data_IF_826216705286
#
_entry.id   IF_826216705286
#
_cell.length_a   1.000
_cell.length_b   1.000
_cell.length_c   1.000
_cell.angle_alpha   90.00
_cell.angle_beta   90.00
_cell.angle_gamma   90.00
#
_symmetry.space_group_name_H-M   'P 1'
#
loop_
_entity.id
_entity.type
_entity.pdbx_description
1 polymer ?
#
# COMPACT_ATOMS: atom_id res chain seq x y z
N UNK A 1 -13.17 -20.48 -31.35
CA UNK A 1 -12.84 -21.74 -30.44
C UNK A 1 -12.70 -22.01 -28.80
N UNK A 2 -11.34 -21.91 -29.05
CA UNK A 2 -10.90 -21.60 -27.45
C UNK A 2 -10.76 -20.89 -26.50
N UNK A 3 -11.23 -19.26 -27.28
CA UNK A 3 -11.57 -17.90 -26.51
C UNK A 3 -13.04 -18.15 -26.05
N UNK A 4 -14.11 -18.46 -26.49
CA UNK A 4 -15.48 -19.19 -25.89
C UNK A 4 -14.87 -19.82 -24.71
N UNK A 5 -14.36 -20.69 -24.71
CA UNK A 5 -14.29 -22.10 -23.73
C UNK A 5 -13.66 -21.42 -22.43
N UNK A 6 -12.78 -20.38 -22.28
CA UNK A 6 -12.89 -19.64 -20.69
C UNK A 6 -14.08 -18.75 -20.57
N UNK A 7 -14.43 -18.18 -21.08
CA UNK A 7 -15.71 -17.39 -20.76
C UNK A 7 -16.79 -18.06 -20.19
N UNK A 8 -17.07 -20.04 -20.68
CA UNK A 8 -18.10 -20.56 -20.47
C UNK A 8 -17.62 -21.18 -18.91
N UNK A 9 -15.89 -21.33 -18.52
CA UNK A 9 -15.65 -22.26 -17.60
C UNK A 9 -16.16 -20.80 -16.31
N UNK A 10 -15.64 -19.65 -16.77
CA UNK A 10 -15.96 -18.69 -15.55
C UNK A 10 -17.73 -18.31 -15.60
N UNK A 11 -18.66 -18.53 -16.64
CA UNK A 11 -20.35 -18.88 -16.23
C UNK A 11 -20.61 -19.75 -15.20
N UNK A 12 -19.72 -20.95 -15.76
CA UNK A 12 -20.06 -21.90 -14.81
C UNK A 12 -19.70 -22.30 -13.82
N UNK A 13 -18.42 -21.48 -13.08
CA UNK A 13 -17.86 -21.30 -11.64
C UNK A 13 -19.05 -20.21 -10.59
N UNK A 14 -19.48 -19.39 -11.91
CA UNK A 14 -20.45 -18.59 -10.82
C UNK A 14 -21.60 -19.31 -10.39
N UNK A 15 -21.86 -20.30 -11.35
CA UNK A 15 -23.31 -21.19 -11.14
C UNK A 15 -22.61 -22.60 -9.79
N UNK A 16 -21.61 -23.12 -10.02
CA UNK A 16 -21.25 -23.84 -8.61
C UNK A 16 -20.89 -23.39 -7.49
N UNK A 17 -20.70 -22.17 -7.46
CA UNK A 17 -20.41 -21.13 -5.90
C UNK A 17 -21.78 -21.07 -5.85
N UNK A 18 -22.92 -20.35 -6.18
CA UNK A 18 -24.23 -19.81 -6.08
C UNK A 18 -24.68 -21.19 -5.81
N UNK A 19 -24.54 -22.43 -6.41
CA UNK A 19 -25.24 -23.87 -5.95
C UNK A 19 -24.74 -24.20 -4.96
N UNK A 20 -23.49 -24.02 -4.32
CA UNK A 20 -22.90 -24.39 -3.29
C UNK A 20 -22.07 -25.86 -3.98
N UNK A 21 -22.22 -25.93 -5.55
CA UNK A 21 -21.58 -27.41 -5.91
C UNK A 21 -20.32 -27.14 -6.18
N UNK A 22 -19.38 -28.32 -5.96
CA UNK A 22 -17.33 -28.59 -6.38
C UNK A 22 -17.31 -28.19 -7.89
N UNK A 23 -16.92 -26.96 -8.13
CA UNK A 23 -16.15 -26.53 -9.25
C UNK A 23 -14.87 -27.75 -10.22
N UNK A 24 -15.32 -27.36 -11.01
CA UNK A 24 -14.14 -28.44 -11.92
C UNK A 24 -13.30 -27.80 -13.13
N UNK A 25 -12.34 -28.22 -13.39
CA UNK A 25 -11.63 -27.34 -14.77
C UNK A 25 -11.95 -28.61 -16.12
N UNK A 26 -12.74 -29.58 -16.24
CA UNK A 26 -13.24 -30.38 -16.98
C UNK A 26 -14.54 -29.77 -17.61
N UNK A 27 -14.48 -29.40 -18.28
CA UNK A 27 -15.40 -28.61 -19.14
C UNK A 27 -16.78 -29.96 -19.51
N UNK A 28 -16.27 -31.02 -19.70
CA UNK A 28 -17.72 -31.83 -19.92
C UNK A 28 -18.60 -32.40 -18.30
N UNK A 29 -17.57 -32.67 -17.59
CA UNK A 29 -17.66 -32.51 -15.61
C UNK A 29 -18.94 -31.30 -15.56
N UNK A 30 -17.99 -30.01 -15.96
CA UNK A 30 -19.18 -29.18 -15.10
C UNK A 30 -20.60 -29.01 -16.74
N UNK A 31 -20.80 -29.67 -17.46
CA UNK A 31 -22.15 -29.98 -18.64
C UNK A 31 -22.11 -30.60 -17.80
N UNK A 32 -22.06 -31.44 -17.46
CA UNK A 32 -23.36 -32.98 -16.69
C UNK A 32 -23.79 -31.98 -15.49
N UNK A 33 -22.79 -31.67 -14.53
CA UNK A 33 -23.10 -31.68 -13.43
C UNK A 33 -24.38 -30.15 -13.11
N UNK A 34 -23.92 -29.22 -13.85
CA UNK A 34 -24.99 -28.22 -13.96
C UNK A 34 -25.84 -28.06 -14.76
N UNK A 35 -25.86 -28.48 -15.97
CA UNK A 35 -26.65 -28.06 -17.43
C UNK A 35 -27.75 -29.15 -17.70
N UNK A 36 -26.83 -30.99 -17.21
CA UNK A 36 -27.54 -31.58 -17.39
C UNK A 36 -28.52 -32.56 -16.34
N UNK A 37 -27.51 -32.71 -15.20
CA UNK A 37 -28.16 -33.48 -13.93
C UNK A 37 -28.88 -32.73 -13.04
N UNK A 38 -28.12 -31.04 -13.11
CA UNK A 38 -28.78 -30.30 -12.07
C UNK A 38 -30.08 -30.51 -11.99
N UNK A 39 -30.87 -30.35 -10.58
CA UNK A 39 -32.43 -30.03 -10.92
C UNK A 39 -32.87 -28.73 -11.03
N UNK A 40 -31.55 -27.66 -11.35
CA UNK A 40 -31.69 -26.23 -11.86
C UNK A 40 -31.14 -26.02 -13.17
N UNK A 41 -31.07 -27.50 -14.15
CA UNK A 41 -30.10 -26.93 -14.98
C UNK A 41 -30.91 -26.45 -16.41
N UNK A 42 -32.43 -26.29 -16.55
CA UNK A 42 -32.86 -25.45 -17.31
C UNK A 42 -32.66 -23.86 -16.98
N UNK A 43 -32.64 -23.59 -15.36
CA UNK A 43 -32.65 -22.25 -15.50
C UNK A 43 -31.18 -21.77 -15.38
N UNK A 44 -30.14 -22.74 -15.22
CA UNK A 44 -28.60 -22.99 -15.70
C UNK A 44 -28.18 -22.77 -17.01
N UNK A 45 -29.08 -23.23 -17.89
CA UNK A 45 -29.13 -22.71 -19.34
C UNK A 45 -29.43 -21.69 -19.93
N UNK A 46 -30.75 -21.35 -19.56
CA UNK A 46 -31.51 -19.73 -19.84
C UNK A 46 -30.39 -18.93 -19.00
N UNK A 47 -29.96 -18.97 -18.01
CA UNK A 47 -28.93 -18.11 -17.62
C UNK A 47 -27.44 -17.86 -17.83
N UNK A 48 -26.50 -18.91 -18.96
CA UNK A 48 -25.81 -18.89 -19.46
C UNK A 48 -26.39 -18.28 -20.82
N UNK A 49 -27.40 -18.73 -21.47
CA UNK A 49 -27.71 -18.46 -23.06
C UNK A 49 -27.78 -16.85 -23.09
N UNK A 50 -28.16 -15.73 -21.71
CA UNK A 50 -28.55 -14.51 -21.44
C UNK A 50 -27.64 -13.95 -21.30
N UNK A 51 -26.37 -14.56 -20.26
CA UNK A 51 -25.05 -13.96 -19.87
C UNK A 51 -24.20 -13.91 -21.15
N UNK A 52 -24.31 -14.80 -22.75
CA UNK A 52 -23.99 -14.57 -23.85
C UNK A 52 -24.59 -12.98 -24.84
N UNK A 53 -25.85 -13.75 -24.18
CA UNK A 53 -26.66 -12.75 -25.25
C UNK A 53 -26.47 -11.12 -24.98
N UNK A 54 -26.54 -10.93 -23.35
CA UNK A 54 -26.01 -9.18 -23.45
C UNK A 54 -24.54 -8.99 -23.91
N UNK A 55 -23.86 -9.83 -24.01
CA UNK A 55 -22.56 -9.08 -24.67
C UNK A 55 -22.53 -8.63 -26.15
N UNK A 56 -23.50 -9.63 -26.86
CA UNK A 56 -23.87 -9.30 -28.12
C UNK A 56 -25.02 -8.08 -28.62
N UNK A 57 -25.33 -7.73 -27.44
CA UNK A 57 -26.63 -6.64 -26.94
C UNK A 57 -25.74 -5.54 -26.64
N UNK A 58 -24.48 -5.70 -25.99
CA UNK A 58 -23.32 -4.50 -25.64
C UNK A 58 -22.90 -4.32 -27.03
N UNK A 59 -22.45 -4.95 -27.89
CA UNK A 59 -21.71 -4.94 -29.47
C UNK A 59 -22.56 -4.41 -30.41
N UNK A 60 -23.93 -4.73 -30.24
CA UNK A 60 -24.75 -4.17 -31.21
C UNK A 60 -25.07 -2.40 -30.71
N UNK A 61 -24.93 -2.05 -29.69
CA UNK A 61 -25.37 -1.26 -28.94
C UNK A 61 -24.39 0.03 -28.67
N UNK A 62 -23.06 -0.20 -28.13
CA UNK A 62 -21.51 0.54 -28.40
C UNK A 62 -20.63 0.14 -29.48
N UNK A 63 -21.30 -0.30 -30.42
CA UNK A 63 -20.40 -1.19 -31.71
C UNK A 63 -19.15 -2.32 -30.94
N UNK A 64 -18.39 -1.73 -29.92
CA UNK A 64 -17.65 -2.68 -29.65
C UNK A 64 -17.56 -2.80 -28.00
N UNK A 65 -17.56 -4.27 -27.54
CA UNK A 65 -17.24 -4.29 -26.29
C UNK A 65 -16.56 -3.82 -25.41
N UNK A 66 -15.22 -3.34 -25.93
CA UNK A 66 -14.51 -1.78 -25.35
C UNK A 66 -14.55 -0.64 -25.27
N UNK A 67 -15.36 -0.44 -26.56
CA UNK A 67 -15.82 1.00 -26.70
C UNK A 67 -16.85 0.89 -25.06
N UNK A 68 -17.82 -0.38 -24.88
CA UNK A 68 -18.38 -0.06 -23.40
C UNK A 68 -17.59 -0.24 -22.47
N UNK A 69 -16.58 -0.44 -21.80
CA UNK A 69 -15.87 -0.40 -21.17
C UNK A 69 -15.19 0.95 -20.99
N UNK A 70 -14.65 1.16 -21.54
CA UNK A 70 -14.08 2.91 -22.06
C UNK A 70 -15.28 3.64 -21.59
N UNK A 71 -16.39 3.62 -22.10
CA UNK A 71 -17.68 4.46 -21.28
C UNK A 71 -17.57 4.54 -20.09
N UNK A 72 -17.58 3.66 -19.13
CA UNK A 72 -17.69 3.56 -17.18
C UNK A 72 -16.40 3.49 -16.76
N UNK A 73 -15.10 3.29 -17.42
CA UNK A 73 -13.99 2.75 -17.11
C UNK A 73 -12.79 3.77 -17.47
N UNK A 74 -11.76 4.15 -16.56
CA UNK A 74 -10.45 4.83 -16.61
C UNK A 74 -9.33 3.56 -15.87
N UNK A 75 -8.65 4.01 -16.50
CA UNK A 75 -7.16 3.71 -15.73
C UNK A 75 -6.82 4.58 -15.31
N UNK A 76 -6.50 4.02 -14.19
CA UNK A 76 -5.60 4.61 -12.73
C UNK A 76 -6.26 6.62 -12.73
N UNK A 77 -7.17 6.94 -13.37
CA UNK A 77 -7.12 8.48 -13.43
C UNK A 77 -8.70 9.09 -13.58
N UNK A 78 -9.06 10.10 -12.58
CA UNK A 78 -10.35 10.32 -12.30
C UNK A 78 -11.05 10.61 -13.71
N UNK A 79 -11.93 10.48 -14.20
CA UNK A 79 -12.49 11.09 -15.04
C UNK A 79 -14.33 11.21 -14.69
N UNK A 80 -14.58 12.20 -14.88
CA UNK A 80 -16.45 12.60 -14.66
C UNK A 80 -17.04 11.74 -15.18
N UNK A 81 -18.09 10.69 -14.19
CA UNK A 81 -19.01 9.69 -15.04
C UNK A 81 -18.28 8.55 -14.81
N UNK A 82 -16.86 8.27 -14.60
CA UNK A 82 -16.65 6.95 -14.98
C UNK A 82 -15.55 6.25 -13.64
N UNK A 83 -15.49 5.36 -13.42
CA UNK A 83 -14.53 4.62 -12.37
C UNK A 83 -13.16 3.68 -12.76
N UNK A 84 -12.75 4.59 -11.77
CA UNK A 84 -10.93 4.47 -12.15
C UNK A 84 -10.73 3.02 -11.59
N UNK A 85 -10.11 2.14 -12.12
CA UNK A 85 -9.64 0.57 -11.92
C UNK A 85 -8.03 1.25 -12.31
N UNK A 86 -7.18 0.03 -11.33
CA UNK A 86 -6.03 -0.58 -11.51
C UNK A 86 -5.30 -1.38 -12.44
N UNK A 87 -5.94 -1.64 -13.25
CA UNK A 87 -5.28 -2.71 -13.91
C UNK A 87 -4.58 -2.75 -15.06
N UNK A 88 -3.55 -3.81 -15.60
CA UNK A 88 -2.58 -3.27 -16.04
C UNK A 88 -3.31 -3.23 -17.75
N UNK A 89 -2.24 -2.56 -18.61
CA UNK A 89 -2.83 -2.42 -19.97
C UNK A 89 -2.61 -3.67 -20.61
N UNK A 90 -1.90 -4.45 -20.54
CA UNK A 90 -1.19 -5.63 -21.12
C UNK A 90 -1.74 -7.08 -20.87
N UNK A 91 -2.94 -6.64 -20.07
CA UNK A 91 -3.95 -7.36 -19.82
C UNK A 91 -5.22 -7.22 -20.28
N UNK A 92 -5.27 -6.01 -19.63
CA UNK A 92 -7.19 -5.47 -19.55
C UNK A 92 -6.83 -4.44 -20.74
N UNK A 93 -5.93 -3.91 -21.28
CA UNK A 93 -6.05 -2.79 -22.91
C UNK A 93 -6.53 -1.45 -21.84
N UNK A 94 -6.29 -0.23 -22.82
CA UNK A 94 -6.34 1.04 -22.46
C UNK A 94 -7.79 1.39 -21.75
N UNK A 95 -9.06 0.65 -22.10
CA UNK A 95 -9.92 0.61 -22.11
C UNK A 95 -10.63 -0.44 -20.82
N UNK A 96 -9.71 -1.14 -20.17
CA UNK A 96 -9.88 -1.50 -18.75
C UNK A 96 -11.33 -3.05 -19.11
N UNK A 97 -11.32 -3.26 -20.43
CA UNK A 97 -12.13 -4.58 -20.14
C UNK A 97 -11.79 -5.76 -19.90
N UNK A 98 -12.88 -5.84 -19.06
CA UNK A 98 -12.81 -7.26 -18.00
C UNK A 98 -13.01 -8.47 -18.39
N UNK A 99 -13.99 -8.12 -19.67
CA UNK A 99 -14.51 -9.41 -20.47
C UNK A 99 -13.21 -9.79 -21.52
N UNK A 100 -12.79 -9.31 -22.06
CA UNK A 100 -11.40 -9.59 -22.55
C UNK A 100 -10.59 -10.27 -21.66
N UNK A 101 -10.10 -9.66 -20.64
CA UNK A 101 -8.95 -9.80 -19.75
C UNK A 101 -9.43 -11.49 -19.01
N UNK A 102 -11.36 -11.49 -18.59
CA UNK A 102 -11.40 -12.98 -18.43
C UNK A 102 -11.44 -14.20 -19.59
N UNK A 103 -11.56 -13.57 -21.02
CA UNK A 103 -11.29 -14.81 -22.00
C UNK A 103 -9.63 -14.74 -22.24
N UNK A 104 -8.74 -14.11 -21.75
CA UNK A 104 -7.48 -14.35 -22.04
C UNK A 104 -6.76 -15.25 -20.61
N UNK A 105 -7.51 -14.39 -19.58
CA UNK A 105 -6.74 -15.18 -18.40
C UNK A 105 -7.15 -16.05 -17.18
N UNK A 106 -8.83 -16.50 -17.75
CA UNK A 106 -9.11 -17.27 -16.69
C UNK A 106 -8.86 -18.21 -16.19
N UNK A 107 -8.50 -19.86 -17.12
CA UNK A 107 -7.80 -20.92 -16.89
C UNK A 107 -6.67 -20.97 -17.38
N UNK A 108 -5.90 -19.92 -17.35
CA UNK A 108 -4.27 -19.06 -17.10
C UNK A 108 -3.79 -18.67 -16.22
N UNK A 109 -3.16 -20.05 -15.04
CA UNK A 109 -2.12 -19.72 -14.02
C UNK A 109 -2.91 -18.87 -12.90
N UNK A 110 -4.16 -18.82 -12.63
CA UNK A 110 -4.75 -17.64 -12.50
C UNK A 110 -4.82 -16.52 -11.98
N UNK A 111 -4.59 -15.94 -13.33
CA UNK A 111 -4.13 -14.34 -13.49
C UNK A 111 -5.44 -13.96 -13.71
N UNK A 112 -6.60 -14.00 -13.86
CA UNK A 112 -7.58 -13.77 -13.43
C UNK A 112 -7.99 -13.68 -11.74
N UNK A 113 -7.70 -12.66 -10.83
CA UNK A 113 -7.99 -12.79 -9.65
C UNK A 113 -9.78 -13.14 -9.31
N UNK A 114 -9.87 -13.28 -8.16
CA UNK A 114 -11.21 -13.49 -7.31
C UNK A 114 -12.07 -12.15 -7.48
N UNK A 115 -11.13 -11.00 -7.37
CA UNK A 115 -11.68 -9.58 -7.09
C UNK A 115 -12.03 -9.46 -8.83
N UNK A 116 -11.08 -10.10 -9.78
CA UNK A 116 -11.97 -9.59 -10.96
C UNK A 116 -12.99 -9.85 -11.43
N UNK A 117 -13.16 -11.74 -10.99
CA UNK A 117 -14.42 -12.41 -11.02
C UNK A 117 -15.63 -11.35 -10.82
N UNK A 118 -15.52 -10.90 -8.93
CA UNK A 118 -16.73 -10.14 -9.15
C UNK A 118 -16.84 -8.81 -9.56
N UNK A 119 -16.25 -8.52 -10.10
CA UNK A 119 -15.88 -7.12 -10.69
C UNK A 119 -17.18 -7.43 -11.99
N UNK A 120 -16.28 -8.08 -12.65
CA UNK A 120 -16.96 -8.72 -13.93
C UNK A 120 -18.64 -9.41 -14.11
N UNK A 121 -18.57 -9.91 -12.98
CA UNK A 121 -20.09 -10.93 -12.24
C UNK A 121 -21.13 -9.39 -11.73
N UNK A 122 -20.54 -8.20 -11.16
CA UNK A 122 -21.27 -7.25 -10.91
C UNK A 122 -22.17 -6.41 -12.19
N UNK A 123 -20.94 -6.20 -13.07
CA UNK A 123 -21.30 -5.64 -14.62
C UNK A 123 -21.69 -6.65 -15.72
N UNK A 124 -21.77 -8.16 -15.44
CA UNK A 124 -23.20 -9.37 -15.80
C UNK A 124 -24.42 -8.95 -15.28
N UNK A 125 -24.36 -8.63 -13.79
CA UNK A 125 -25.68 -8.39 -13.33
C UNK A 125 -26.47 -7.39 -13.79
N UNK A 126 -25.57 -6.08 -13.79
CA UNK A 126 -26.26 -5.05 -14.70
C UNK A 126 -27.16 -5.15 -15.89
N UNK A 127 -26.09 -6.03 -16.65
CA UNK A 127 -26.29 -5.85 -18.20
C UNK A 127 -27.49 -6.92 -18.48
N UNK A 128 -27.81 -7.93 -17.63
CA UNK A 128 -28.85 -8.71 -17.41
C UNK A 128 -30.33 -7.83 -17.10
N UNK A 129 -29.87 -6.77 -16.21
CA UNK A 129 -31.04 -6.06 -15.83
C UNK A 129 -31.28 -4.94 -16.18
N UNK A 130 -30.42 -4.71 -17.73
CA UNK A 130 -30.27 -2.98 -17.91
C UNK A 130 -31.45 -2.10 -17.97
N UNK A 131 -32.13 -2.79 -18.05
CA UNK A 131 -33.85 -1.65 -18.27
C UNK A 131 -34.87 -1.99 -17.41
N UNK A 132 -33.87 -1.95 -16.02
CA UNK A 132 -34.21 -2.14 -14.41
C UNK A 132 -33.73 -1.22 -14.17
N UNK A 133 -32.40 -0.67 -14.23
CA UNK A 133 -31.39 0.15 -13.66
C UNK A 133 -31.15 1.48 -14.23
N UNK A 134 -31.38 2.52 -14.19
CA UNK A 134 -30.82 3.75 -14.41
C UNK A 134 -29.35 3.54 -14.52
N UNK A 135 -29.16 4.59 -15.80
CA UNK A 135 -27.31 4.04 -15.85
C UNK A 135 -26.56 5.13 -14.94
N UNK A 136 -27.28 5.91 -14.21
CA UNK A 136 -26.73 6.69 -13.14
C UNK A 136 -26.39 5.60 -12.38
N UNK A 137 -27.72 5.20 -11.92
CA UNK A 137 -27.54 4.00 -10.55
C UNK A 137 -26.52 3.21 -10.53
N UNK A 138 -26.52 2.25 -11.52
CA UNK A 138 -25.31 1.52 -12.94
C UNK A 138 -24.01 2.29 -11.82
N UNK A 139 -23.75 3.02 -12.56
CA UNK A 139 -22.48 4.09 -12.26
C UNK A 139 -21.98 3.79 -10.89
N UNK A 140 -22.72 4.57 -10.01
CA UNK A 140 -22.82 4.45 -8.22
C UNK A 140 -22.39 3.15 -8.08
N UNK A 141 -23.28 2.37 -8.12
CA UNK A 141 -23.28 0.78 -7.86
C UNK A 141 -21.98 0.21 -8.02
N UNK A 142 -21.06 -0.01 -9.28
CA UNK A 142 -20.34 -0.07 -10.28
C UNK A 142 -18.74 0.50 -9.44
N UNK A 143 -18.80 1.64 -8.77
CA UNK A 143 -17.90 2.14 -8.16
C UNK A 143 -17.99 1.77 -6.52
N UNK A 144 -19.08 2.08 -5.97
CA UNK A 144 -19.16 1.19 -4.64
C UNK A 144 -18.41 -0.41 -4.81
N UNK A 145 -19.06 -1.10 -5.22
CA UNK A 145 -18.61 -2.21 -5.89
C UNK A 145 -16.34 -2.45 -5.85
N UNK A 146 -16.35 -1.22 -6.50
CA UNK A 146 -14.77 -1.67 -7.14
C UNK A 146 -14.23 -1.17 -5.52
N UNK A 147 -15.02 0.12 -4.32
CA UNK A 147 -14.59 0.37 -3.51
C UNK A 147 -14.20 -0.92 -2.16
N UNK A 148 -15.44 -1.69 -2.30
CA UNK A 148 -15.34 -2.67 -1.55
C UNK A 148 -14.26 -4.04 -1.74
N UNK A 149 -14.04 -4.21 -3.45
CA UNK A 149 -13.87 -5.11 -3.76
C UNK A 149 -11.61 -4.82 -3.51
N UNK A 150 -11.74 -3.59 -3.84
CA UNK A 150 -10.29 -3.23 -3.77
C UNK A 150 -9.74 -2.74 -2.21
N UNK A 151 -10.88 -3.02 -1.23
CA UNK A 151 -10.17 -3.12 -0.10
C UNK A 151 -10.79 -4.24 0.95
N UNK A 152 -10.71 -5.29 0.22
CA UNK A 152 -10.92 -6.46 0.69
C UNK A 152 -10.47 -7.29 0.26
N UNK A 153 -9.03 -6.78 -0.85
CA UNK A 153 -8.30 -8.40 -1.34
C UNK A 153 -7.15 -8.82 -0.43
N UNK A 154 -6.94 -8.38 1.11
CA UNK A 154 -6.15 -8.33 1.83
C UNK A 154 -6.59 -10.02 2.91
N UNK A 155 -7.81 -10.65 2.59
CA UNK A 155 -8.01 -11.71 3.32
C UNK A 155 -9.57 -12.35 3.36
N UNK A 156 -10.05 -11.36 3.21
CA UNK A 156 -11.93 -11.59 2.78
C UNK A 156 -12.47 -12.08 1.26
N UNK A 157 -11.83 -12.20 0.32
CA UNK A 157 -11.61 -12.53 -1.38
C UNK A 157 -10.93 -13.80 -1.12
N UNK A 158 -11.44 -14.79 -1.24
CA UNK A 158 -11.29 -16.18 -1.22
C UNK A 158 -12.18 -16.98 -1.94
N UNK A 159 -11.13 -18.33 -2.55
CA UNK A 159 -11.58 -19.20 -3.71
C UNK A 159 -12.87 -20.07 -3.12
N UNK A 160 -12.87 -20.64 -1.69
CA UNK A 160 -13.31 -21.08 -1.04
C UNK A 160 -15.08 -21.33 -1.40
N UNK A 161 -15.58 -22.36 -1.57
CA UNK A 161 -17.09 -22.08 -2.09
C UNK A 161 -17.70 -21.30 -0.78
N UNK A 162 -18.04 -21.30 0.18
CA UNK A 162 -19.05 -20.26 1.27
C UNK A 162 -18.61 -19.00 1.03
N UNK A 163 -17.34 -18.82 0.88
CA UNK A 163 -16.97 -17.50 0.55
C UNK A 163 -17.74 -16.35 -0.70
N UNK A 164 -17.22 -17.06 -1.68
CA UNK A 164 -17.54 -16.39 -2.55
C UNK A 164 -18.99 -16.66 -3.41
N UNK A 165 -20.06 -17.90 -2.84
CA UNK A 165 -21.20 -17.76 -2.42
C UNK A 165 -22.12 -16.32 -1.42
N UNK A 166 -21.09 -16.23 -0.17
CA UNK A 166 -21.88 -14.81 0.24
C UNK A 166 -21.20 -13.82 -0.20
N UNK A 167 -19.81 -13.89 -0.81
CA UNK A 167 -19.28 -13.20 -1.44
C UNK A 167 -19.97 -12.49 -3.13
N UNK A 168 -20.48 -13.31 -3.79
CA UNK A 168 -21.55 -13.16 -4.98
C UNK A 168 -23.04 -12.75 -4.91
N UNK A 169 -23.66 -13.43 -3.51
CA UNK A 169 -24.62 -12.85 -3.14
C UNK A 169 -24.98 -11.14 -2.82
N UNK A 170 -23.67 -10.87 -1.60
CA UNK A 170 -23.50 -9.07 -1.77
C UNK A 170 -23.72 -8.61 -3.11
N UNK A 171 -22.73 -8.84 -4.18
CA UNK A 171 -22.47 -8.00 -5.54
C UNK A 171 -23.97 -8.15 -6.08
N UNK A 172 -24.08 -9.19 -6.27
CA UNK A 172 -26.14 -9.26 -6.56
C UNK A 172 -27.21 -8.22 -6.08
N UNK A 173 -27.01 -8.29 -4.47
CA UNK A 173 -27.31 -7.54 -3.99
C UNK A 173 -27.42 -6.30 -4.39
N UNK A 174 -25.97 -5.61 -4.14
CA UNK A 174 -25.70 -4.84 -4.73
C UNK A 174 -25.64 -4.03 -6.09
N UNK A 175 -25.89 -4.94 -6.44
CA UNK A 175 -25.98 -4.28 -8.29
C UNK A 175 -27.12 -4.00 -8.64
N UNK A 176 -28.29 -4.68 -8.43
CA UNK A 176 -29.83 -4.93 -8.18
C UNK A 176 -30.20 -3.54 -7.66
N UNK A 177 -30.03 -3.64 -6.14
CA UNK A 177 -31.16 -2.93 -5.18
C UNK A 177 -30.28 -1.69 -4.79
N UNK A 178 -29.02 -1.45 -5.14
CA UNK A 178 -28.14 -0.69 -4.69
C UNK A 178 -28.06 -0.42 -2.75
N UNK A 179 -28.00 -1.98 -2.36
CA UNK A 179 -28.03 -2.00 -0.98
C UNK A 179 -26.75 -2.90 -0.55
N UNK A 180 -25.72 -2.71 -0.02
CA UNK A 180 -24.55 -3.37 0.75
C UNK A 180 -25.04 -4.42 1.82
N UNK A 181 -25.07 -5.51 1.60
CA UNK A 181 -25.30 -6.49 2.63
C UNK A 181 -24.50 -6.50 3.64
N UNK A 182 -24.71 -5.93 4.65
CA UNK A 182 -23.92 -6.75 6.20
C UNK A 182 -24.40 -7.36 6.71
N UNK A 183 -23.42 -8.41 7.84
CA UNK A 183 -23.55 -9.56 8.33
C UNK A 183 -23.75 -10.71 7.67
N UNK A 184 -23.40 -10.74 6.61
CA UNK A 184 -22.70 -12.10 6.21
C UNK A 184 -21.78 -12.94 6.90
N UNK A 185 -21.67 -14.05 6.75
CA UNK A 185 -20.45 -14.96 7.55
C UNK A 185 -19.38 -14.80 6.53
N UNK A 186 -19.52 -14.42 5.18
CA UNK A 186 -17.98 -14.21 4.31
C UNK A 186 -18.06 -12.86 3.51
N UNK A 187 -18.43 -11.68 4.00
CA UNK A 187 -18.86 -10.82 3.56
C UNK A 187 -17.45 -9.90 3.15
N UNK A 188 -17.68 -8.36 2.87
CA UNK A 188 -16.58 -7.73 2.11
C UNK A 188 -15.90 -7.24 3.29
N UNK A 189 -14.62 -6.06 3.62
CA UNK A 189 -14.51 -5.93 4.78
C UNK A 189 -15.31 -4.45 4.99
N UNK A 190 -15.61 -5.10 6.46
CA UNK A 190 -16.47 -4.57 7.60
C UNK A 190 -16.24 -2.94 7.53
N UNK A 191 -15.15 -2.68 7.68
CA UNK A 191 -14.85 -1.17 7.85
C UNK A 191 -15.25 -0.27 6.62
N UNK A 192 -14.95 -1.04 5.61
CA UNK A 192 -15.33 -0.50 3.97
C UNK A 192 -16.99 -0.34 3.88
N UNK A 193 -17.36 -1.61 4.20
CA UNK A 193 -18.81 -1.56 4.30
C UNK A 193 -19.97 -0.89 4.57
N UNK A 194 -19.18 0.15 6.03
CA UNK A 194 -19.45 0.53 7.21
C UNK A 194 -19.18 2.57 6.17
N UNK A 195 -18.15 2.08 5.43
CA UNK A 195 -18.28 3.52 5.05
C UNK A 195 -18.97 3.71 3.74
N UNK A 196 -18.97 2.99 2.79
CA UNK A 196 -19.93 2.85 1.62
C UNK A 196 -21.50 3.34 2.14
N UNK A 197 -21.46 2.91 3.44
CA UNK A 197 -23.19 2.61 3.72
C UNK A 197 -23.28 4.52 4.23
N UNK A 198 -22.43 4.95 4.86
CA UNK A 198 -22.12 6.37 5.66
C UNK A 198 -22.16 7.43 4.23
N UNK A 199 -20.94 7.27 3.15
CA UNK A 199 -21.46 7.73 2.08
C UNK A 199 -22.34 7.76 1.30
N UNK A 200 -23.24 6.91 1.23
CA UNK A 200 -24.88 6.55 0.66
C UNK A 200 -25.71 7.80 1.32
N UNK A 201 -25.50 7.83 2.60
CA UNK A 201 -26.37 9.16 3.40
C UNK A 201 -25.58 10.25 3.07
N UNK A 202 -24.50 10.29 3.05
CA UNK A 202 -23.85 11.96 3.10
C UNK A 202 -23.80 12.29 1.47
N UNK A 203 -23.93 11.51 0.36
CA UNK A 203 -23.87 11.63 -1.08
C UNK A 203 -25.39 12.72 -0.91
N UNK A 204 -26.29 12.54 0.25
CA UNK A 204 -27.73 13.26 -0.03
C UNK A 204 -27.36 14.33 -0.14
N UNK A 205 -26.61 14.98 0.98
CA UNK A 205 -26.49 16.62 1.80
C UNK A 205 -25.38 17.02 0.71
N UNK A 206 -24.19 16.16 -0.13
CA UNK A 206 -23.61 17.13 -0.92
C UNK A 206 -23.88 17.62 -1.82
N UNK A 207 -22.83 18.89 -2.22
CA UNK A 207 -22.94 19.70 -3.62
C UNK A 207 -22.52 19.22 -4.64
N UNK A 208 -22.59 19.41 -5.75
CA UNK A 208 -22.13 18.86 -6.94
C UNK A 208 -20.61 18.42 -6.94
N UNK A 209 -19.82 19.79 -6.37
CA UNK A 209 -18.40 19.83 -6.00
C UNK A 209 -17.57 19.12 -5.30
N UNK A 210 -18.35 19.25 -4.12
CA UNK A 210 -18.29 17.95 -3.34
C UNK A 210 -18.25 16.11 -3.77
N UNK A 211 -19.12 16.26 -4.06
CA UNK A 211 -19.30 14.89 -4.55
C UNK A 211 -18.25 14.98 -5.71
N UNK A 212 -17.63 15.76 -6.92
CA UNK A 212 -16.66 15.53 -7.80
C UNK A 212 -15.40 15.76 -6.86
N UNK A 213 -15.25 16.27 -5.73
CA UNK A 213 -13.55 15.64 -4.84
C UNK A 213 -13.89 15.12 -4.24
N UNK A 214 -14.73 14.38 -4.33
CA UNK A 214 -14.85 13.32 -3.27
C UNK A 214 -14.55 11.76 -4.49
N UNK A 215 -15.59 12.16 -5.27
CA UNK A 215 -14.87 10.86 -7.05
C UNK A 215 -13.51 11.06 -6.66
N UNK A 216 -13.18 12.34 -7.37
CA UNK A 216 -12.07 12.44 -7.54
C UNK A 216 -10.48 11.34 -6.58
N UNK A 217 -10.82 12.17 -4.80
CA UNK A 217 -10.21 11.51 -4.27
C UNK A 217 -10.25 9.69 -4.25
N UNK A 218 -11.77 9.29 -4.19
CA UNK A 218 -11.60 7.82 -4.42
C UNK A 218 -10.50 7.10 -5.36
N UNK A 219 -10.85 7.76 -6.63
CA UNK A 219 -10.23 7.11 -7.95
C UNK A 219 -8.87 7.40 -7.91
N UNK A 220 -8.27 7.92 -6.76
CA UNK A 220 -6.81 8.02 -6.25
C UNK A 220 -6.40 6.56 -6.30
N UNK A 221 -4.97 6.26 -6.80
CA UNK A 221 -4.23 4.79 -6.76
C UNK A 221 -4.26 4.44 -5.38
N UNK A 222 -3.69 5.37 -4.72
CA UNK A 222 -3.16 5.00 -2.60
C UNK A 222 -4.49 4.83 -2.17
N UNK A 223 -5.89 5.60 -2.98
CA UNK A 223 -7.04 5.85 -1.75
C UNK A 223 -8.13 4.22 -2.15
N UNK A 224 -8.16 4.12 -3.21
CA UNK A 224 -8.86 2.64 -3.53
C UNK A 224 -10.53 3.05 -3.24
N UNK A 225 -11.17 4.22 -3.05
CA UNK A 225 -12.52 4.04 -2.42
C UNK A 225 -12.51 4.89 -1.15
N UNK A 226 -11.03 4.84 0.01
CA UNK A 226 -11.04 4.84 1.34
C UNK A 226 -11.43 6.35 1.56
N UNK A 227 -12.40 7.65 2.07
CA UNK A 227 -12.58 8.16 2.25
C UNK A 227 -12.24 9.09 3.84
N UNK A 228 -12.05 8.01 4.28
CA UNK A 228 -11.50 8.42 5.23
C UNK A 228 -10.40 9.14 5.92
N UNK A 229 -9.50 8.28 4.94
CA UNK A 229 -8.10 8.72 5.38
C UNK A 229 -8.10 10.69 4.93
N UNK A 230 -8.42 11.07 4.38
CA UNK A 230 -8.51 12.75 4.37
C UNK A 230 -9.26 13.06 5.14
N UNK A 231 -10.87 12.26 4.85
CA UNK A 231 -12.02 13.38 5.97
C UNK A 231 -12.83 13.86 4.90
N UNK A 232 -14.19 14.02 5.40
CA UNK A 232 -15.12 14.84 4.42
C UNK A 232 -15.14 16.11 4.32
N UNK A 233 -15.06 16.57 5.78
CA UNK A 233 -14.37 17.90 6.03
C UNK A 233 -13.34 18.49 5.22
N UNK A 234 -12.51 17.56 4.10
CA UNK A 234 -11.26 18.10 3.95
C UNK A 234 -10.95 17.89 2.28
N UNK A 235 -11.74 17.41 1.92
CA UNK A 235 -12.36 17.26 0.30
C UNK A 235 -11.58 17.95 -0.78
N UNK A 236 -11.80 19.07 0.11
CA UNK A 236 -11.18 21.07 -0.15
C UNK A 236 -9.42 20.96 -0.73
N UNK A 237 -8.99 19.39 0.02
CA UNK A 237 -7.70 19.10 -0.20
C UNK A 237 -7.11 18.08 -1.10
N UNK A 238 -8.23 17.62 -2.06
CA UNK A 238 -8.19 16.44 -3.07
C UNK A 238 -7.18 16.82 -4.13
N UNK A 239 -7.02 18.49 -4.61
CA UNK A 239 -6.25 18.35 -5.44
C UNK A 239 -4.80 18.81 -4.83
N UNK A 240 -4.84 19.03 -3.92
CA UNK A 240 -3.05 19.18 -3.24
C UNK A 240 -2.79 17.83 -2.79
N UNK A 241 -4.02 16.77 -2.19
CA UNK A 241 -3.30 15.44 -2.35
C UNK A 241 -2.52 14.91 -3.82
N UNK A 242 -3.28 14.72 -4.81
CA UNK A 242 -3.04 15.13 -6.17
C UNK A 242 -1.34 15.37 -6.75
N UNK A 243 -1.25 17.13 -6.37
CA UNK A 243 -0.09 17.45 -6.63
C UNK A 243 1.03 16.77 -5.77
N UNK A 244 1.16 16.00 -4.53
CA UNK A 244 1.68 15.86 -3.22
C UNK A 244 2.09 14.33 -3.89
N UNK A 245 1.37 13.46 -4.23
CA UNK A 245 1.81 12.23 -4.40
C UNK A 245 2.02 11.95 -5.85
N UNK A 246 1.52 12.93 -6.53
CA UNK A 246 2.00 12.54 -8.29
C UNK A 246 3.49 13.29 -8.71
N UNK A 247 3.74 14.23 -8.02
CA UNK A 247 5.05 15.50 -8.29
C UNK A 247 6.07 14.95 -7.28
N UNK A 248 5.99 14.44 -6.05
CA UNK A 248 6.83 13.80 -5.29
C UNK A 248 7.51 12.38 -5.63
N UNK A 249 8.25 12.25 -4.71
CA UNK A 249 8.96 10.43 -4.41
C UNK A 249 8.63 10.52 -3.08
N UNK A 250 7.84 8.94 -2.87
CA UNK A 250 7.12 8.52 -1.60
C UNK A 250 8.10 8.70 -0.68
N UNK A 251 9.09 8.50 -0.73
CA UNK A 251 10.72 9.08 0.24
C UNK A 251 10.49 10.63 0.86
N UNK A 252 10.30 11.78 -0.46
CA UNK A 252 10.31 12.67 0.14
C UNK A 252 9.19 13.41 0.58
N UNK A 253 7.74 12.34 0.80
CA UNK A 253 6.89 13.01 1.02
C UNK A 253 7.30 12.32 2.87
N UNK A 254 7.53 11.08 3.06
CA UNK A 254 7.59 10.12 4.15
C UNK A 254 8.41 11.18 5.21
N UNK A 255 9.71 12.11 4.46
CA UNK A 255 10.46 12.79 5.29
C UNK A 255 9.87 14.48 5.37
N UNK A 256 8.95 14.83 4.84
CA UNK A 256 7.82 15.86 5.13
C UNK A 256 7.22 15.90 6.33
N UNK A 257 6.60 14.47 6.35
CA UNK A 257 5.60 14.15 7.27
C UNK A 257 6.33 14.31 8.68
N UNK A 258 7.22 13.07 8.84
CA UNK A 258 8.03 12.91 9.89
C UNK A 258 8.73 14.48 10.70
N UNK A 259 8.74 15.62 9.81
CA UNK A 259 8.96 16.40 10.26
C UNK A 259 8.00 17.69 10.76
N UNK A 260 6.97 17.42 10.49
CA UNK A 260 5.70 17.97 11.07
C UNK A 260 5.27 17.23 12.19
N UNK A 261 5.25 16.15 12.82
CA UNK A 261 4.77 15.36 14.41
C UNK A 261 4.82 14.43 13.81
N UNK A 262 4.75 13.13 15.10
CA UNK A 262 4.91 11.84 14.78
C UNK A 262 3.34 11.48 14.08
N UNK A 263 3.90 10.39 13.24
CA UNK A 263 2.63 10.05 12.45
C UNK A 263 2.86 8.87 12.92
N UNK A 264 3.51 8.01 13.28
CA UNK A 264 3.83 6.40 13.21
C UNK A 264 2.38 5.83 14.01
N UNK A 265 2.03 4.56 13.17
CA UNK A 265 0.78 3.75 13.95
C UNK A 265 1.67 2.74 14.25
N UNK A 266 1.03 1.95 15.31
CA UNK A 266 1.70 1.23 15.58
C UNK A 266 0.47 -0.13 16.41
N UNK A 267 0.76 -1.51 16.30
CA UNK A 267 0.05 -2.51 16.98
C UNK A 267 1.14 -2.97 18.32
N UNK A 268 1.02 -3.95 19.00
CA UNK A 268 1.27 -4.33 20.10
C UNK A 268 3.21 -4.84 20.67
N UNK A 269 3.26 -4.52 19.17
CA UNK A 269 5.27 -5.47 19.10
C UNK A 269 5.53 -4.43 17.83
N UNK A 270 4.58 -3.80 17.14
CA UNK A 270 5.55 -3.18 16.06
C UNK A 270 4.49 -1.40 16.08
N UNK A 271 5.92 -0.87 15.59
CA UNK A 271 5.50 0.76 14.55
C UNK A 271 5.79 0.65 13.25
N UNK A 272 4.98 1.35 12.80
CA UNK A 272 5.03 1.62 11.44
C UNK A 272 5.02 2.98 10.74
N UNK A 273 6.37 2.93 9.93
CA UNK A 273 6.21 4.62 8.77
C UNK A 273 6.13 4.12 7.31
N UNK A 274 6.04 4.89 6.85
CA UNK A 274 6.02 5.09 5.35
C UNK A 274 7.70 5.07 4.96
N UNK A 275 7.80 4.42 3.90
CA UNK A 275 9.19 4.52 2.97
C UNK A 275 8.73 4.62 1.66
N UNK A 276 9.96 4.45 0.30
CA UNK A 276 10.11 4.61 -0.99
C UNK A 276 8.69 3.57 -1.53
N UNK A 277 8.00 2.43 -0.69
CA UNK A 277 7.47 1.29 -1.23
C UNK A 277 6.10 1.64 -1.37
N UNK A 278 5.22 2.03 -2.38
CA UNK A 278 3.93 2.24 -2.63
C UNK A 278 3.18 1.44 -1.92
N UNK A 279 3.60 0.03 -1.27
CA UNK A 279 2.55 -0.73 -1.02
C UNK A 279 2.77 0.10 0.78
N UNK A 280 3.57 0.48 1.23
CA UNK A 280 3.52 0.88 3.10
C UNK A 280 2.86 2.45 3.11
N UNK A 281 2.50 3.30 2.05
CA UNK A 281 1.36 4.54 1.97
C UNK A 281 0.19 3.65 1.60
N UNK A 282 -0.27 2.61 0.67
CA UNK A 282 -1.38 2.26 1.01
C UNK A 282 -1.96 1.82 2.07
N UNK A 283 -1.26 1.03 2.75
CA UNK A 283 -1.09 0.64 4.86
C UNK A 283 -1.30 1.66 5.49
N UNK A 284 -0.38 3.04 4.94
CA UNK A 284 -0.87 3.77 6.02
C UNK A 284 -2.30 4.64 6.22
N UNK A 285 -2.71 5.05 4.90
CA UNK A 285 -3.42 5.32 4.44
C UNK A 285 -5.25 5.26 4.61
N UNK A 286 -4.95 3.47 5.07
CA UNK A 286 -6.31 2.44 5.19
C UNK A 286 -6.06 2.26 6.59
N UNK A 287 -7.46 2.48 7.23
CA UNK A 287 -7.60 1.70 8.72
C UNK A 287 -7.83 0.72 8.50
N UNK A 288 -6.67 -0.13 9.67
CA UNK A 288 -6.24 -1.47 9.96
C UNK A 288 -7.31 -1.88 11.29
N UNK A 289 -7.40 -3.16 11.41
CA UNK A 289 -8.29 -3.43 12.47
C UNK A 289 -7.02 -3.91 13.55
N UNK A 290 -5.91 -4.03 13.73
CA UNK A 290 -4.48 -4.02 14.45
C UNK A 290 -3.45 -3.02 14.18
N UNK A 291 -3.47 -1.79 13.65
CA UNK A 291 -3.07 -0.69 14.16
C UNK A 291 -4.08 0.25 14.62
N UNK A 292 -3.10 0.87 15.82
CA UNK A 292 -3.75 2.26 16.31
C UNK A 292 -2.75 3.43 15.84
N UNK A 293 -3.59 4.45 16.12
CA UNK A 293 -3.10 5.59 15.38
C UNK A 293 -3.31 6.56 14.27
N UNK A 294 -4.67 6.11 13.53
CA UNK A 294 -4.56 5.94 12.29
C UNK A 294 -5.04 7.60 12.15
N UNK A 295 -5.84 8.35 13.06
CA UNK A 295 -6.30 9.46 13.29
C UNK A 295 -5.90 10.46 13.40
N UNK A 296 -4.68 10.36 14.13
CA UNK A 296 -3.26 10.73 14.47
C UNK A 296 -2.92 10.96 13.05
N UNK A 297 -1.86 9.77 12.40
CA UNK A 297 -1.40 10.23 11.21
C UNK A 297 -1.98 10.65 10.11
N UNK A 298 -2.96 10.48 10.19
CA UNK A 298 -4.25 11.15 8.75
C UNK A 298 -4.22 12.97 9.58
N UNK A 299 -4.25 12.95 10.51
CA UNK A 299 -3.92 14.63 11.55
C UNK A 299 -2.35 15.08 10.58
N UNK A 300 -1.78 14.48 10.41
CA UNK A 300 0.09 14.95 10.26
C UNK A 300 -0.43 15.29 8.54
N UNK A 301 -0.78 13.88 8.00
CA UNK A 301 -1.10 14.36 6.87
C UNK A 301 -1.87 15.11 6.13
N UNK A 302 -2.89 15.83 6.60
CA UNK A 302 -3.86 17.13 7.11
C UNK A 302 -2.93 18.19 6.95
N UNK A 303 -2.11 18.01 8.41
CA UNK A 303 -1.23 19.42 8.25
C UNK A 303 -0.01 19.60 7.19
N UNK A 304 0.39 18.75 6.50
CA UNK A 304 0.92 18.55 5.45
C UNK A 304 0.57 19.10 4.31
N UNK A 305 -0.68 18.49 3.64
CA UNK A 305 -1.34 19.48 2.74
C UNK A 305 -2.00 20.36 2.75
N UNK A 306 -2.00 20.92 4.09
CA UNK A 306 -2.61 22.56 3.87
C UNK A 306 -1.13 23.18 3.95
N UNK A 307 -0.22 23.08 4.70
CA UNK A 307 0.96 23.81 4.48
C UNK A 307 1.17 23.94 2.97
N UNK A 308 1.10 22.71 2.19
CA UNK A 308 1.51 22.80 0.74
C UNK A 308 -0.04 23.75 0.14
N UNK A 309 -0.73 23.37 0.18
CA UNK A 309 -2.31 24.60 -0.36
C UNK A 309 -1.56 25.96 -0.02
N UNK A 310 -1.15 26.24 0.87
CA UNK A 310 -0.96 27.82 1.29
C UNK A 310 0.92 28.01 1.13
N UNK A 311 1.42 27.35 0.18
CA UNK A 311 2.27 27.71 -1.10
C UNK A 311 3.57 27.11 -0.35
N UNK A 312 3.73 26.12 0.44
CA UNK A 312 5.23 25.70 1.41
C UNK A 312 5.58 24.48 0.48
N UNK A 313 6.61 24.25 -0.26
CA UNK A 313 7.16 22.92 -0.90
C UNK A 313 7.30 21.82 0.24
N UNK A 314 6.69 20.45 -0.13
CA UNK A 314 7.30 19.38 1.12
C UNK A 314 8.77 19.61 1.38
N UNK A 315 9.78 20.18 0.65
CA UNK A 315 11.06 20.02 0.97
C UNK A 315 11.65 21.29 1.64
N UNK A 316 10.96 22.41 1.50
CA UNK A 316 11.12 24.06 2.21
C UNK A 316 10.49 23.28 4.01
N UNK A 317 9.58 22.47 3.78
CA UNK A 317 8.42 21.95 5.34
C UNK A 317 9.97 21.16 5.94
N UNK A 318 10.35 20.33 5.19
CA UNK A 318 11.41 19.16 6.03
C UNK A 318 12.56 20.31 6.31
N UNK A 319 13.31 20.65 5.48
CA UNK A 319 14.12 22.08 5.58
C UNK A 319 14.39 22.38 6.78
N UNK A 320 13.21 23.13 6.94
CA UNK A 320 13.06 24.22 7.93
C UNK A 320 13.36 23.26 9.25
N UNK A 321 12.21 22.52 9.18
CA UNK A 321 12.67 21.20 10.90
C UNK A 321 14.18 21.02 10.65
N UNK A 322 14.68 20.43 9.71
CA UNK A 322 16.26 20.38 10.37
C UNK A 322 17.37 21.36 10.88
N UNK A 323 16.86 22.75 10.30
CA UNK A 323 18.36 23.74 10.53
C UNK A 323 17.57 24.18 11.26
N UNK A 324 16.10 24.42 12.06
CA UNK A 324 15.72 24.59 13.30
C UNK A 324 16.61 24.00 14.15
N UNK A 325 16.46 22.49 14.06
CA UNK A 325 17.31 21.39 15.11
C UNK A 325 18.36 22.12 15.28
N UNK A 326 19.19 21.68 13.76
CA UNK A 326 20.37 22.03 14.12
C UNK A 326 21.16 23.34 14.60
N UNK A 327 20.22 24.81 14.74
CA UNK A 327 20.35 25.68 15.40
C UNK A 327 20.16 25.83 16.88
N UNK A 328 19.11 24.69 16.89
CA UNK A 328 18.66 24.42 18.86
C UNK A 328 19.75 23.86 19.22
N UNK A 329 20.95 23.08 18.40
CA UNK A 329 21.09 21.76 19.23
C UNK A 329 20.51 20.86 19.64
N UNK A 330 19.57 20.67 19.42
CA UNK A 330 18.32 19.36 19.50
C UNK A 330 18.29 18.51 18.49
N UNK A 331 18.52 17.12 18.59
CA UNK A 331 18.27 16.23 17.43
C UNK A 331 17.54 15.21 18.22
N UNK A 332 15.92 15.61 18.01
CA UNK A 332 15.18 14.23 18.30
C UNK A 332 15.00 13.11 17.44
N UNK A 333 14.84 12.00 17.93
CA UNK A 333 14.52 10.34 16.70
C UNK A 333 14.36 11.31 15.66
N UNK A 334 12.60 12.12 15.69
CA UNK A 334 12.49 12.61 14.31
C UNK A 334 13.60 13.41 13.50
N UNK A 335 14.37 14.26 14.12
CA UNK A 335 15.65 14.52 13.11
C UNK A 335 16.15 13.81 12.35
N UNK A 336 16.47 12.47 12.83
CA UNK A 336 17.56 11.67 12.57
C UNK A 336 16.52 10.97 11.33
N UNK A 337 15.10 10.56 11.65
CA UNK A 337 14.74 10.41 10.04
C UNK A 337 14.63 11.01 9.03
N UNK A 338 14.16 12.90 9.30
CA UNK A 338 14.05 13.54 8.50
C UNK A 338 15.03 13.70 7.93
N UNK A 339 16.81 13.79 8.40
CA UNK A 339 17.81 14.11 7.78
C UNK A 339 18.35 13.37 7.05
N UNK A 340 17.97 12.03 7.28
CA UNK A 340 18.88 11.02 6.72
C UNK A 340 17.72 9.67 6.03
N UNK A 341 17.36 9.46 4.67
CA UNK A 341 16.70 9.21 3.69
C UNK A 341 16.46 7.38 4.06
N UNK A 342 17.83 6.89 4.50
CA UNK A 342 17.98 5.14 4.68
C UNK A 342 17.83 5.02 5.72
N UNK A 343 17.73 5.99 7.37
CA UNK A 343 17.03 5.21 8.33
C UNK A 343 15.69 4.30 8.10
N UNK A 344 14.98 4.62 7.41
CA UNK A 344 13.57 3.39 7.25
C UNK A 344 14.12 2.62 6.09
N UNK A 345 14.66 1.30 6.49
CA UNK A 345 15.25 0.24 5.28
C UNK A 345 14.55 -0.78 5.65
N UNK A 346 14.17 -1.36 4.39
CA UNK A 346 13.13 -3.08 4.52
C UNK A 346 12.61 -2.78 3.51
N UNK A 347 11.36 -3.63 3.24
CA UNK A 347 10.50 -2.94 2.69
C UNK A 347 9.16 -2.81 2.70
N UNK A 348 8.65 -3.30 4.46
CA UNK A 348 7.37 -3.11 4.97
C UNK A 348 6.94 -2.08 5.59
N UNK A 349 8.21 -1.00 5.70
CA UNK A 349 8.13 0.10 6.59
C UNK A 349 7.88 -0.20 8.36
N UNK A 350 8.14 -1.77 8.89
CA UNK A 350 8.22 -1.87 10.26
C UNK A 350 9.54 -1.85 10.85
N UNK A 351 9.00 -1.44 12.12
CA UNK A 351 10.29 -1.27 13.30
C UNK A 351 9.74 -1.83 13.98
N UNK A 352 10.60 -2.33 15.06
CA UNK A 352 10.39 -2.67 16.44
C UNK A 352 11.31 -0.96 17.51
N UNK A 353 10.52 -0.83 18.35
CA UNK A 353 11.12 -0.02 18.94
C UNK A 353 10.90 0.41 20.26
N UNK A 354 11.55 0.68 21.17
CA UNK A 354 11.69 0.93 22.46
C UNK A 354 11.09 2.30 23.15
N UNK A 355 9.83 2.42 23.88
CA UNK A 355 9.43 3.62 24.38
C UNK A 355 10.10 4.18 25.44
N UNK A 356 11.12 3.31 26.08
CA UNK A 356 11.99 4.28 27.23
C UNK A 356 12.96 4.67 26.48
N UNK A 357 13.45 4.53 25.37
CA UNK A 357 14.49 5.51 24.39
C UNK A 357 14.29 5.28 23.16
N UNK A 358 13.81 6.28 22.25
CA UNK A 358 13.54 6.84 20.74
C UNK A 358 14.80 6.63 20.15
N UNK A 359 15.96 6.69 21.01
CA UNK A 359 17.12 5.58 19.01
C UNK A 359 16.93 4.41 19.83
N UNK A 360 16.55 3.58 20.48
CA UNK A 360 17.10 2.16 20.30
C UNK A 360 15.59 2.09 19.25
N UNK A 361 15.87 1.48 18.38
CA UNK A 361 14.68 1.29 17.18
C UNK A 361 15.98 0.18 16.35
N UNK A 362 15.00 -1.00 15.45
CA UNK A 362 15.41 -1.79 14.48
C UNK A 362 14.51 -2.02 13.39
N UNK A 363 14.89 -1.75 12.57
CA UNK A 363 14.07 -1.84 11.31
C UNK A 363 14.10 -2.75 10.64
N UNK A 364 12.92 -3.88 9.86
CA UNK A 364 12.66 -4.88 9.62
C UNK A 364 12.24 -4.86 8.18
N UNK A 365 13.11 -5.56 7.65
CA UNK A 365 12.77 -5.93 6.05
C UNK A 365 11.37 -6.49 5.82
N UNK A 366 10.63 -7.16 6.59
CA UNK A 366 9.24 -7.86 6.63
C UNK A 366 8.88 -8.24 8.28
N UNK A 367 7.25 -7.98 8.24
CA UNK A 367 6.67 -8.43 9.74
C UNK A 367 7.96 -9.49 10.43
N UNK A 368 8.15 -10.60 9.66
CA UNK A 368 8.86 -11.93 10.09
C UNK A 368 10.47 -11.72 10.87
N UNK A 369 10.74 -11.32 12.24
CA UNK A 369 11.68 -11.02 12.49
C UNK A 369 12.85 -11.84 12.59
N UNK A 370 12.84 -13.52 12.15
CA UNK A 370 13.87 -13.98 11.68
C UNK A 370 14.19 -13.38 10.35
N UNK A 371 13.78 -12.95 9.45
CA UNK A 371 14.21 -12.26 8.82
C UNK A 371 15.59 -11.61 8.59
N UNK A 372 15.21 -10.41 7.07
CA UNK A 372 16.64 -9.54 7.79
C UNK A 372 16.05 -8.61 8.50
N UNK A 373 16.75 -7.44 9.43
CA UNK A 373 16.64 -6.18 10.11
C UNK A 373 18.12 -5.52 10.37
N UNK A 374 17.52 -4.29 10.60
CA UNK A 374 19.08 -3.89 10.26
C UNK A 374 18.67 -2.39 12.20
N UNK A 375 19.90 -2.03 12.37
CA UNK A 375 20.00 -0.89 13.51
C UNK A 375 19.62 0.46 12.36
N UNK A 376 18.94 1.31 12.49
CA UNK A 376 18.82 2.45 11.67
C UNK A 376 20.07 3.28 11.65
N UNK A 377 20.67 3.42 12.64
CA UNK A 377 21.53 4.65 12.41
C UNK A 377 23.21 3.93 12.29
N UNK A 378 23.59 2.60 12.21
CA UNK A 378 24.73 1.71 12.02
C UNK A 378 24.35 1.52 10.91
N UNK A 379 23.17 1.32 9.92
CA UNK A 379 22.69 1.69 8.86
C UNK A 379 22.99 2.91 7.88
N UNK A 380 23.17 4.24 8.17
CA UNK A 380 22.83 5.57 7.96
C UNK A 380 24.67 5.64 7.43
N UNK A 381 25.25 5.36 9.04
CA UNK A 381 26.96 5.43 8.83
C UNK A 381 27.28 4.48 7.83
N UNK A 382 26.78 3.76 7.82
CA UNK A 382 27.77 2.61 6.51
C UNK A 382 27.55 2.90 5.36
N UNK A 383 25.85 3.57 4.95
CA UNK A 383 26.31 4.03 3.70
C UNK A 383 26.67 5.31 3.86
N UNK A 384 26.70 6.04 4.35
CA UNK A 384 27.62 7.16 4.52
C UNK A 384 29.40 7.27 3.99
N UNK A 385 29.78 6.46 4.23
CA UNK A 385 31.76 6.13 4.53
C UNK A 385 31.81 5.10 4.32
N UNK A 386 31.25 3.59 3.81
CA UNK A 386 31.60 2.55 3.21
C UNK A 386 32.38 2.65 1.75
N UNK A 387 31.33 3.21 0.91
CA UNK A 387 32.06 3.41 -0.21
C UNK A 387 33.20 4.38 -0.44
N UNK A 388 33.68 5.82 0.38
CA UNK A 388 34.60 6.86 0.50
C UNK A 388 35.63 5.89 1.57
N UNK A 389 35.32 5.26 2.22
CA UNK A 389 36.73 4.31 3.05
C UNK A 389 37.13 3.81 1.86
N UNK A 390 36.79 2.82 1.29
CA UNK A 390 37.08 1.72 0.48
C UNK A 390 37.63 2.44 -0.87
N UNK A 391 37.01 3.30 -1.39
CA UNK A 391 37.67 4.36 -2.50
C UNK A 391 38.68 4.76 -2.19
N UNK A 392 39.29 5.23 -0.80
CA UNK A 392 40.22 5.80 -0.54
C UNK A 392 41.65 4.75 -0.06
N UNK A 393 40.87 3.58 0.58
CA UNK A 393 41.96 2.51 0.72
C UNK A 393 42.50 1.68 -0.06
N UNK A 394 41.63 1.64 -0.95
CA UNK A 394 41.27 0.70 -1.88
C UNK A 394 41.18 -1.12 -1.15
N UNK A 395 40.52 -0.71 -0.37
CA UNK A 395 40.21 -2.26 0.36
C UNK A 395 39.08 -1.95 1.37
N UNK A 396 37.95 -2.89 1.37
CA UNK A 396 36.76 -3.15 2.23
C UNK A 396 37.09 -2.48 3.63
N UNK A 397 36.27 -1.44 3.92
CA UNK A 397 36.76 -1.33 5.35
C UNK A 397 35.78 -1.42 6.12
N UNK A 398 34.24 -1.45 5.95
CA UNK A 398 33.30 -1.31 6.75
C UNK A 398 32.60 -2.52 5.98
N UNK A 399 31.76 -3.25 7.31
CA UNK A 399 31.00 -4.09 6.91
C UNK A 399 29.66 -4.56 7.88
N UNK A 400 28.39 -4.68 7.28
CA UNK A 400 27.10 -4.70 8.58
C UNK A 400 26.41 -5.47 7.59
N UNK A 401 26.13 -6.70 9.02
CA UNK A 401 25.30 -7.67 8.32
C UNK A 401 23.68 -7.56 8.04
N UNK A 402 22.63 -8.40 7.83
CA UNK A 402 21.94 -8.36 7.47
C UNK A 402 20.65 -8.64 8.37
N UNK A 403 21.10 -9.33 9.71
CA UNK A 403 20.50 -9.82 10.78
C UNK A 403 20.99 -8.86 12.62
N UNK A 404 20.65 -7.72 12.10
CA UNK A 404 20.95 -6.97 13.40
C UNK A 404 22.02 -6.74 13.96
N UNK A 405 23.07 -7.41 13.30
CA UNK A 405 24.76 -6.82 14.10
C UNK A 405 25.45 -5.89 13.80
N UNK A 406 26.24 -6.00 14.62
CA UNK A 406 27.16 -4.69 14.65
C UNK A 406 27.79 -4.35 13.46
N UNK A 407 28.11 -3.04 13.14
CA UNK A 407 28.80 -2.30 11.95
C UNK A 407 30.51 -2.72 12.83
N UNK A 408 30.69 -3.78 11.76
CA UNK A 408 32.44 -4.29 11.90
C UNK A 408 33.03 -3.43 11.01
N UNK A 409 34.53 -3.24 11.37
CA UNK A 409 35.54 -2.76 11.28
C UNK A 409 36.38 -3.75 10.57
N UNK A 410 36.96 -3.57 9.66
CA UNK A 410 38.11 -4.68 9.19
C UNK A 410 39.30 -4.09 9.22
N UNK A 411 39.62 -2.45 9.56
CA UNK A 411 41.23 -2.41 9.55
C UNK A 411 40.83 -0.99 10.45
N UNK A 412 41.31 -1.16 11.47
CA UNK A 412 41.65 -2.62 12.70
C UNK A 412 40.20 -3.19 12.77
N UNK A 413 40.15 -5.02 13.14
CA UNK A 413 39.14 -5.64 13.25
C UNK A 413 38.86 -5.25 14.73
N UNK A 414 37.50 -4.60 14.56
CA UNK A 414 36.79 -3.95 15.45
C UNK A 414 35.49 -3.82 15.28
N UNK A 415 34.52 -3.47 16.26
CA UNK A 415 33.18 -3.48 15.98
C UNK A 415 32.38 -2.24 16.63
N UNK A 416 31.21 -1.91 16.25
CA UNK A 416 30.59 -0.66 16.31
C UNK A 416 29.24 -1.24 16.75
N UNK A 417 28.38 -0.91 18.42
CA UNK A 417 27.25 -0.80 17.88
C UNK A 417 26.60 0.09 18.87
N UNK A 418 24.92 0.14 18.69
CA UNK A 418 24.25 1.59 18.69
C UNK A 418 23.91 1.86 20.44
N UNK A 419 23.51 2.04 20.77
CA UNK A 419 22.83 2.17 22.36
C UNK A 419 22.39 3.59 22.74
N UNK A 420 21.66 3.62 23.52
CA UNK A 420 20.74 4.45 24.08
C UNK A 420 21.30 6.18 23.55
N UNK A 421 22.53 6.37 24.47
CA UNK A 421 22.97 7.26 24.37
C UNK A 421 24.44 7.56 23.60
N UNK A 422 24.70 6.61 23.14
CA UNK A 422 25.85 6.87 21.92
C UNK A 422 25.92 5.27 21.49
N UNK A 423 27.33 4.64 21.28
CA UNK A 423 27.95 4.02 20.35
C UNK A 423 28.94 3.11 20.92
N UNK A 424 29.07 1.76 21.20
CA UNK A 424 30.03 0.80 21.87
C UNK A 424 30.68 0.66 20.60
N UNK A 425 32.13 1.15 20.66
CA UNK A 425 33.43 0.49 20.07
C UNK A 425 34.24 -0.53 20.59
N UNK A 426 33.98 -1.80 20.18
CA UNK A 426 35.08 -2.78 20.67
C UNK A 426 36.26 -3.09 19.93
N UNK A 427 37.11 -2.97 20.30
CA UNK A 427 38.86 -3.63 19.68
C UNK A 427 39.45 -4.36 20.54
N UNK A 428 39.95 -5.82 20.64
CA UNK A 428 40.24 -6.92 21.47
C UNK A 428 39.69 -6.58 22.75
N UNK A 429 38.65 -7.21 22.62
CA UNK A 429 37.87 -7.26 23.62
C UNK A 429 37.97 -6.41 24.63
N UNK A 430 38.05 -5.12 24.66
CA UNK A 430 38.09 -3.79 25.41
C UNK A 430 36.89 -2.61 24.57
N UNK A 431 35.77 -3.04 25.41
CA UNK A 431 34.95 -1.87 24.75
C UNK A 431 35.09 -0.78 25.68
N UNK A 432 35.37 0.48 24.29
CA UNK A 432 35.13 2.16 24.72
C UNK A 432 33.60 2.61 24.16
N UNK A 433 33.22 3.31 25.15
CA UNK A 433 31.78 3.73 25.29
C UNK A 433 31.84 5.53 24.70
N UNK A 434 30.97 5.37 23.57
CA UNK A 434 31.11 6.72 22.99
C UNK A 434 30.15 7.44 23.17
N UNK A 435 30.02 8.22 24.19
CA UNK A 435 28.60 9.37 24.74
C UNK A 435 28.73 10.18 23.70
N UNK A 436 27.08 10.46 23.75
CA UNK A 436 26.37 11.83 23.26
C UNK A 436 26.04 12.68 24.00
N UNK A 437 26.15 13.55 24.13
CA UNK A 437 25.65 14.27 25.54
C UNK A 437 24.08 14.54 24.94
N UNK A 438 23.22 14.21 25.80
CA UNK A 438 21.58 14.30 26.20
C UNK A 438 21.92 15.56 27.00
N UNK A 439 20.68 16.41 26.82
CA UNK A 439 19.68 17.24 27.33
C UNK A 439 18.61 16.53 28.78
N UNK A 440 18.06 17.38 29.88
CA UNK A 440 17.34 16.90 30.45
C UNK A 440 16.56 15.95 30.30
N UNK A 441 15.77 16.13 29.13
CA UNK A 441 14.63 15.31 28.34
C UNK A 441 15.17 13.96 27.65
N UNK A 442 16.60 13.51 27.89
CA UNK A 442 16.81 12.72 26.79
C UNK A 442 17.18 13.06 25.31
N UNK A 443 17.16 14.32 24.95
CA UNK A 443 17.16 14.88 23.60
C UNK A 443 18.92 14.85 23.03
N UNK A 444 19.41 14.36 22.01
CA UNK A 444 20.83 14.62 21.55
C UNK A 444 21.33 16.38 21.86
N UNK A 445 21.82 16.31 21.66
CA UNK A 445 22.65 17.63 21.51
C UNK A 445 24.05 17.67 20.73
N UNK A 446 24.12 16.57 20.12
CA UNK A 446 25.08 16.77 18.87
C UNK A 446 24.49 15.88 18.03
N UNK A 447 24.96 15.69 16.51
CA UNK A 447 24.12 14.77 15.30
C UNK A 447 25.46 13.32 15.69
N UNK A 448 24.49 12.65 16.25
CA UNK A 448 24.69 11.12 16.53
C UNK A 448 26.07 10.36 15.52
N UNK A 449 25.01 10.20 14.49
CA UNK A 449 25.74 10.04 13.08
C UNK A 449 27.09 10.72 12.97
N UNK A 450 26.72 11.42 12.71
CA UNK A 450 27.95 12.67 12.50
C UNK A 450 29.17 12.25 13.36
N UNK A 451 29.32 12.43 14.48
CA UNK A 451 30.17 12.00 15.55
C UNK A 451 30.76 11.01 15.35
N UNK A 452 29.83 9.31 15.26
CA UNK A 452 29.97 8.53 14.82
C UNK A 452 31.06 8.14 13.94
N UNK A 453 30.74 9.03 12.95
CA UNK A 453 31.44 8.98 11.25
C UNK A 453 32.91 9.20 12.09
N UNK A 454 32.92 10.51 12.37
CA UNK A 454 33.94 11.22 12.58
C UNK A 454 35.29 10.44 13.43
N UNK A 455 35.04 9.75 14.76
CA UNK A 455 35.46 8.74 15.45
C UNK A 455 36.12 7.42 14.47
N UNK A 456 34.94 7.13 13.62
CA UNK A 456 35.53 6.07 12.87
C UNK A 456 36.59 6.02 11.69
N UNK A 457 36.43 7.19 11.23
CA UNK A 457 37.42 7.68 10.40
C UNK A 457 38.65 8.23 10.88
N UNK A 458 38.73 8.67 12.25
CA UNK A 458 39.93 8.64 13.05
C UNK A 458 40.62 7.54 13.00
N UNK A 459 40.28 6.15 13.69
CA UNK A 459 40.51 5.49 13.95
C UNK A 459 40.72 4.41 12.88
N UNK A 460 40.06 4.52 12.01
CA UNK A 460 40.50 4.11 10.39
C UNK A 460 42.46 4.80 9.96
N UNK A 461 42.27 5.84 10.11
CA UNK A 461 42.94 6.93 9.50
C UNK A 461 44.46 6.54 10.44
N UNK A 462 44.16 6.60 11.25
CA UNK A 462 45.55 5.91 12.47
C UNK A 462 45.95 5.01 12.21
N UNK A 463 45.44 3.39 12.01
CA UNK A 463 45.39 2.38 11.68
C UNK A 463 46.17 2.20 10.74
N UNK A 464 45.96 2.94 9.13
CA UNK A 464 46.84 2.85 8.54
C UNK A 464 47.79 3.32 8.34
N UNK A 465 48.01 4.25 8.79
CA UNK A 465 49.23 5.00 8.56
C UNK A 465 50.29 4.68 9.91
N UNK A 466 49.95 4.24 10.65
CA UNK A 466 50.64 3.13 11.47
C UNK A 466 51.36 2.27 10.93
N UNK A 467 50.53 1.21 9.93
CA UNK A 467 50.91 -0.02 9.35
C UNK A 467 52.05 0.58 8.40
N UNK A 468 51.62 1.76 7.67
CA UNK A 468 52.48 2.23 6.47
C UNK A 468 54.02 2.53 6.87
N UNK A 469 53.94 3.09 7.95
CA UNK A 469 55.25 3.29 8.77
C UNK A 469 55.84 2.22 9.44
N UNK A 470 55.19 1.62 9.80
CA UNK A 470 55.72 -0.02 10.30
C UNK A 470 56.31 -0.73 9.16
N UNK A 471 56.18 -0.49 7.77
CA UNK A 471 56.41 -0.97 6.64
C UNK A 471 57.79 -0.43 5.96
N UNK A 472 57.91 0.39 6.12
CA UNK A 472 59.15 1.33 5.71
C UNK A 472 59.96 1.15 6.52
N UNK A 473 60.20 0.43 7.57
CA UNK A 473 61.72 0.07 8.63
C UNK A 473 61.81 -1.33 8.62
#
# INVERSE_FOLDING_TARGET
MRLLADFRFYISHILCYQQSIKKSTDEFELIKLLYQESPNAVQNRKFFEQTMDCWYQVKNEFGTIGTFFNKYLTQSTYEEGKVATYKTIAEYHTNQNFFHACIKLYQVNNNFSYSDFLFLFGIITYLLNKTEIEESAFIDRLRILRNLIWNSSSGEIRGDSDYMKDLLTEVEILMLKGIIKIGLKHGFNGFQEAEENDKMIRKTKMSPEELKKMYKFEDHPLIYGYISGLGYEHLYLTDTFYDVFNNNSYQNIHLALISIDNYMQYDNNRYYMVNENRSTWIQLLHKSRNRNNFEQSMSVLIKLLKRVKNGESITDIRDSFIREQEEQQKYPWRYYFAKYPKMLRGADGELKWDESNNYLCITLNKHQFNGQHWNPFLNVIYQKIAKELEDKYKTKILDLDNYGGNLTLTHPVSSVSSTCDGFDYTYQENPEHWTIIQDKDGIDTEDRILRAIEKIKAIVHMHIEEQNVSDQN
#
